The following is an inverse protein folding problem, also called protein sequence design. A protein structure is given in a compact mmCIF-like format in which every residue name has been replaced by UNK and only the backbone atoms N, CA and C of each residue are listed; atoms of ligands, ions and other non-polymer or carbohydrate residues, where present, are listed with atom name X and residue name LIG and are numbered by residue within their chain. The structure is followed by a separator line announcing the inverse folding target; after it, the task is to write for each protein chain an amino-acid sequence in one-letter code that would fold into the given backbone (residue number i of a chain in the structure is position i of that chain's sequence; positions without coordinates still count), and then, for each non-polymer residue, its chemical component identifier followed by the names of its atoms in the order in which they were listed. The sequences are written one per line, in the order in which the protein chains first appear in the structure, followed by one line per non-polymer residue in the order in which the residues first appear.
data_IF_276041550129
#
_entry.id   IF_276041550129
#
_cell.length_a   1.000
_cell.length_b   1.000
_cell.length_c   1.000
_cell.angle_alpha   90.00
_cell.angle_beta   90.00
_cell.angle_gamma   90.00
#
_symmetry.space_group_name_H-M   'P 1'
#
loop_
_entity.id
_entity.type
_entity.pdbx_description
1 polymer ?
#
# COMPACT_ATOMS: atom_id res chain seq x y z
N UNK A 1 -17.28 21.90 18.59
CA UNK A 1 -17.30 20.95 17.58
C UNK A 1 -17.87 21.49 16.59
N UNK A 2 -17.18 21.56 15.60
CA UNK A 2 -18.22 21.41 14.63
C UNK A 2 -18.11 20.44 13.50
N UNK A 3 -19.16 20.03 12.55
CA UNK A 3 -18.49 18.62 12.17
C UNK A 3 -18.94 19.16 10.36
N UNK A 4 -17.84 18.65 9.50
CA UNK A 4 -18.25 18.72 8.29
C UNK A 4 -17.70 17.50 7.25
N UNK A 5 -18.88 17.55 7.14
CA UNK A 5 -19.33 15.64 5.91
C UNK A 5 -18.44 15.91 4.90
N UNK A 6 -17.66 15.92 3.91
CA UNK A 6 -17.14 15.70 3.07
C UNK A 6 -17.54 14.13 2.07
N UNK A 7 -18.21 14.50 1.06
CA UNK A 7 -18.08 13.62 -0.18
C UNK A 7 -17.67 13.79 -1.22
N UNK A 8 -16.35 12.63 -1.07
CA UNK A 8 -15.34 12.36 -2.62
C UNK A 8 -16.17 11.33 -3.50
N UNK A 9 -16.50 11.73 -4.27
CA UNK A 9 -16.93 11.66 -5.96
C UNK A 9 -15.83 10.23 -6.32
N UNK A 10 -14.49 10.34 -6.33
CA UNK A 10 -13.60 9.53 -6.16
C UNK A 10 -12.76 8.83 -5.41
N UNK A 11 -12.40 7.62 -5.22
CA UNK A 11 -12.08 6.51 -4.17
C UNK A 11 -10.43 7.07 -4.33
N UNK A 12 -9.42 7.51 -5.61
CA UNK A 12 -8.31 7.64 -5.61
C UNK A 12 -8.29 8.83 -5.23
N UNK A 13 -8.89 9.91 -4.85
CA UNK A 13 -8.70 11.31 -4.55
C UNK A 13 -9.24 11.63 -3.18
N UNK A 14 -9.62 10.39 -2.65
CA UNK A 14 -10.26 10.15 -1.05
C UNK A 14 -8.96 10.01 -0.41
N UNK A 15 -8.18 9.08 -1.40
CA UNK A 15 -6.67 8.67 -0.34
C UNK A 15 -5.92 9.92 -0.21
N UNK A 16 -5.60 10.71 -1.32
CA UNK A 16 -4.75 11.88 -1.30
C UNK A 16 -5.29 13.07 -0.41
N UNK A 17 -7.02 13.28 -0.42
CA UNK A 17 -7.55 14.20 0.64
C UNK A 17 -7.36 13.44 1.99
N UNK A 18 -7.57 12.12 2.09
CA UNK A 18 -6.90 12.23 3.70
C UNK A 18 -5.48 12.04 4.15
N UNK A 19 -4.68 11.61 3.42
CA UNK A 19 -3.22 12.26 3.78
C UNK A 19 -2.83 13.68 3.77
N UNK A 20 -3.94 14.29 3.29
CA UNK A 20 -3.38 16.11 3.42
C UNK A 20 -4.02 16.30 4.66
N UNK A 21 -5.34 15.90 5.04
CA UNK A 21 -5.61 16.13 6.53
C UNK A 21 -4.80 15.49 7.23
N UNK A 22 -4.83 14.52 7.50
CA UNK A 22 -3.98 13.93 8.41
C UNK A 22 -2.69 14.56 8.90
N UNK A 23 -1.98 15.54 8.09
CA UNK A 23 -1.00 16.54 8.55
C UNK A 23 -1.29 17.24 9.48
N UNK A 24 -2.74 17.60 10.14
CA UNK A 24 -3.37 19.27 10.39
C UNK A 24 -3.64 18.47 11.67
N UNK A 25 -2.89 19.08 12.65
CA UNK A 25 -3.31 18.93 14.39
C UNK A 25 -4.55 19.04 14.85
N UNK A 26 -5.24 19.67 13.98
CA UNK A 26 -6.72 20.13 14.38
C UNK A 26 -7.92 19.65 13.83
N UNK A 27 -8.11 18.35 13.28
CA UNK A 27 -8.19 17.32 12.24
C UNK A 27 -8.25 16.19 13.00
N UNK A 28 -9.84 15.51 13.49
CA UNK A 28 -10.19 14.25 14.03
C UNK A 28 -10.45 12.96 12.59
N UNK A 29 -9.50 12.73 12.34
CA UNK A 29 -10.20 11.64 11.19
C UNK A 29 -10.12 10.23 11.86
N UNK A 30 -11.45 9.55 10.74
CA UNK A 30 -12.02 8.08 11.16
C UNK A 30 -10.64 7.35 10.76
N UNK A 31 -10.10 5.80 11.33
CA UNK A 31 -9.34 5.26 11.06
C UNK A 31 -9.91 4.57 9.13
N UNK A 32 -9.13 4.44 8.13
CA UNK A 32 -9.51 3.96 7.19
C UNK A 32 -8.56 2.72 6.36
N UNK A 33 -8.30 1.91 7.63
CA UNK A 33 -7.97 0.79 7.81
C UNK A 33 -8.39 -0.20 6.83
N UNK A 34 -10.22 -0.03 6.69
CA UNK A 34 -10.82 -1.07 6.17
C UNK A 34 -10.47 -0.94 4.66
N UNK A 35 -10.12 0.41 3.97
CA UNK A 35 -10.34 0.99 2.57
C UNK A 35 -8.89 0.38 2.23
N UNK A 36 -8.35 0.33 2.56
CA UNK A 36 -6.53 -0.36 2.15
C UNK A 36 -6.34 -1.40 2.73
N UNK A 37 -6.72 -2.37 2.36
CA UNK A 37 -6.99 -4.27 2.30
C UNK A 37 -7.05 -4.48 0.78
N UNK A 38 -7.40 -3.57 -0.07
CA UNK A 38 -7.23 -3.93 -1.44
C UNK A 38 -6.48 -3.48 -2.23
N UNK A 39 -5.06 -2.79 -1.92
CA UNK A 39 -4.30 -2.54 -2.40
C UNK A 39 -3.19 -4.18 -2.91
N UNK A 40 -3.75 -4.68 -4.10
CA UNK A 40 -3.27 -6.08 -4.73
C UNK A 40 -2.01 -5.89 -3.68
N UNK A 41 -1.92 -7.27 -3.88
CA UNK A 41 -0.55 -8.24 -3.71
C UNK A 41 0.13 -8.02 -5.41
N UNK A 42 0.68 -6.94 -5.33
CA UNK A 42 1.16 -6.67 -6.73
C UNK A 42 2.54 -7.40 -6.90
N UNK A 43 2.18 -8.57 -6.88
CA UNK A 43 3.39 -9.88 -6.87
C UNK A 43 4.44 -9.41 -7.69
N UNK A 44 5.32 -9.17 -7.29
CA UNK A 44 6.59 -8.57 -7.40
C UNK A 44 7.43 -9.07 -8.41
N UNK A 45 6.69 -10.75 -8.57
CA UNK A 45 7.14 -11.41 -10.25
C UNK A 45 6.63 -11.16 -11.02
N UNK A 46 5.73 -10.30 -11.38
CA UNK A 46 4.10 -10.31 -12.37
C UNK A 46 5.09 -9.40 -12.99
N UNK A 47 5.92 -8.52 -12.76
CA UNK A 47 6.56 -7.81 -13.37
C UNK A 47 8.10 -7.77 -14.19
N UNK A 48 8.39 -9.25 -13.87
CA UNK A 48 9.78 -10.01 -14.23
C UNK A 48 9.82 -11.15 -15.45
N UNK A 49 9.07 -10.43 -16.20
CA UNK A 49 9.57 -11.19 -17.68
C UNK A 49 11.04 -11.25 -17.94
N UNK A 50 11.95 -11.17 -17.51
CA UNK A 50 12.87 -11.27 -17.29
C UNK A 50 13.57 -12.64 -16.39
N UNK A 51 12.56 -12.88 -15.92
CA UNK A 51 12.91 -14.16 -15.09
C UNK A 51 11.79 -15.50 -15.23
N UNK A 52 10.91 -15.22 -16.33
CA UNK A 52 9.84 -16.01 -16.78
C UNK A 52 11.15 -17.39 -17.40
N UNK A 53 10.91 -18.25 -16.64
CA UNK A 53 12.02 -19.90 -16.39
C UNK A 53 12.90 -19.83 -15.83
N UNK A 54 13.14 -18.66 -14.86
CA UNK A 54 13.92 -19.00 -13.48
C UNK A 54 13.35 -20.03 -12.49
N UNK A 55 13.50 -21.25 -11.88
CA UNK A 55 13.05 -21.09 -10.46
C UNK A 55 13.51 -20.70 -9.36
N UNK A 56 13.44 -18.74 -9.00
CA UNK A 56 13.42 -18.34 -7.97
C UNK A 56 11.97 -17.31 -7.13
N UNK A 57 11.95 -18.23 -6.24
CA UNK A 57 11.48 -17.91 -5.46
C UNK A 57 11.92 -16.41 -4.04
N UNK A 58 10.84 -16.24 -3.82
CA UNK A 58 11.61 -14.99 -2.57
C UNK A 58 12.30 -15.39 -1.46
N UNK A 59 12.03 -17.12 -0.95
CA UNK A 59 12.79 -17.76 -0.21
C UNK A 59 14.02 -18.16 -0.65
N UNK A 60 14.28 -18.42 -2.22
CA UNK A 60 15.55 -18.71 -2.70
C UNK A 60 16.58 -17.70 -3.17
N UNK A 61 16.33 -16.43 -2.92
CA UNK A 61 16.84 -15.43 -3.15
C UNK A 61 17.29 -15.06 -1.47
N UNK A 62 16.09 -14.72 -0.78
CA UNK A 62 16.74 -14.85 0.77
C UNK A 62 18.00 -15.92 1.23
N UNK A 63 17.77 -17.08 1.53
CA UNK A 63 18.60 -18.10 1.20
C UNK A 63 20.14 -17.46 0.77
N UNK A 64 19.82 -17.01 -0.49
CA UNK A 64 21.43 -16.82 -1.45
C UNK A 64 22.24 -15.25 -1.17
N UNK A 65 21.17 -14.66 -0.45
CA UNK A 65 21.16 -13.43 0.40
C UNK A 65 22.19 -13.19 1.37
N UNK A 66 21.77 -14.08 2.45
CA UNK A 66 22.22 -14.26 3.46
C UNK A 66 22.97 -15.61 3.91
N UNK A 67 24.06 -15.63 3.17
CA UNK A 67 25.25 -16.37 3.79
C UNK A 67 25.12 -16.41 4.65
N UNK A 68 24.66 -17.14 5.50
CA UNK A 68 25.81 -17.49 6.99
C UNK A 68 26.57 -18.48 6.69
N UNK A 69 27.84 -17.75 6.67
CA UNK A 69 28.76 -18.73 7.21
C UNK A 69 29.02 -19.63 8.55
#
# INVERSE_FOLDING_TARGET
METLTIKVKNKERLLFLYEVLRYYDFVELPDLSEITQDISKHDFFQSAGLWKNRDITQEALREKAWKRD
#
